data_IF_792357230857
#
_entry.id   IF_792357230857
#
_cell.length_a   1.000
_cell.length_b   1.000
_cell.length_c   1.000
_cell.angle_alpha   90.00
_cell.angle_beta   90.00
_cell.angle_gamma   90.00
#
_symmetry.space_group_name_H-M   'P 1'
#
loop_
_entity.id
_entity.type
_entity.pdbx_description
1 polymer ?
#
# COMPACT_ATOMS: atom_id res chain seq x y z
N UNK A 1 -12.80 -3.61 15.37
CA UNK A 1 -12.84 -2.67 16.18
C UNK A 1 -12.47 -1.67 15.33
N UNK A 2 -12.65 -0.47 15.55
CA UNK A 2 -12.83 0.90 15.19
C UNK A 2 -11.43 1.75 14.34
N UNK A 3 -10.89 2.39 13.34
CA UNK A 3 -9.81 3.28 13.30
C UNK A 3 -10.54 4.85 13.47
N UNK A 4 -9.64 5.96 14.30
CA UNK A 4 -10.37 6.89 14.19
C UNK A 4 -10.66 7.97 12.79
N UNK A 5 -11.39 8.53 13.02
CA UNK A 5 -12.29 9.90 11.99
C UNK A 5 -10.73 10.63 11.51
N UNK A 6 -11.25 10.97 10.46
CA UNK A 6 -10.35 11.66 9.63
C UNK A 6 -10.95 12.58 8.58
N UNK A 7 -10.27 13.71 8.67
CA UNK A 7 -10.99 14.76 8.03
C UNK A 7 -10.62 14.86 6.36
N UNK A 8 -11.34 14.67 5.15
CA UNK A 8 -11.42 14.44 3.72
C UNK A 8 -11.45 16.19 3.21
N UNK A 9 -10.80 16.21 2.36
CA UNK A 9 -10.67 17.48 1.17
C UNK A 9 -12.35 17.36 0.41
N UNK A 10 -13.34 18.53 0.79
CA UNK A 10 -14.03 18.53 -0.54
C UNK A 10 -13.97 19.88 -0.92
N UNK A 11 -14.34 20.19 -2.25
CA UNK A 11 -14.49 21.45 -2.83
C UNK A 11 -15.64 21.79 -2.41
N UNK A 12 -15.90 23.04 -2.55
CA UNK A 12 -16.65 23.73 -1.44
C UNK A 12 -18.09 24.79 -2.46
N UNK A 13 -18.80 24.50 -3.02
CA UNK A 13 -19.69 24.36 -3.97
C UNK A 13 -19.78 26.25 -4.17
N UNK A 14 -19.76 27.18 -3.15
CA UNK A 14 -19.88 28.31 -3.60
C UNK A 14 -18.17 29.04 -3.84
N UNK A 15 -17.45 28.90 -3.49
CA UNK A 15 -15.98 29.80 -3.31
C UNK A 15 -15.01 28.37 -4.08
N UNK A 16 -15.38 27.85 -4.85
CA UNK A 16 -14.21 26.70 -5.46
C UNK A 16 -13.33 25.92 -4.43
N UNK A 17 -13.28 26.66 -3.08
CA UNK A 17 -12.15 26.15 -2.35
C UNK A 17 -12.09 24.85 -1.73
N UNK A 18 -10.75 24.35 -1.16
CA UNK A 18 -10.64 22.94 -0.85
C UNK A 18 -10.88 23.05 0.43
N UNK A 19 -11.75 22.72 1.30
CA UNK A 19 -11.85 22.83 2.84
C UNK A 19 -12.04 20.77 3.10
N UNK A 20 -11.46 20.94 4.12
CA UNK A 20 -11.55 19.63 5.22
C UNK A 20 -12.67 19.27 5.88
N UNK A 21 -13.92 19.39 5.45
CA UNK A 21 -15.19 19.15 5.82
C UNK A 21 -16.06 17.69 6.31
N UNK A 22 -15.13 16.84 4.96
CA UNK A 22 -15.55 15.27 5.27
C UNK A 22 -15.00 14.75 5.88
N UNK A 23 -16.21 14.15 7.02
CA UNK A 23 -16.53 13.16 8.10
C UNK A 23 -15.88 11.81 7.32
N UNK A 24 -15.22 11.10 7.52
CA UNK A 24 -15.00 9.84 6.25
C UNK A 24 -15.16 8.64 7.96
N UNK A 25 -15.98 8.16 7.38
CA UNK A 25 -16.41 6.17 8.03
C UNK A 25 -14.56 6.23 8.31
N UNK A 26 -14.69 5.39 10.24
CA UNK A 26 -13.87 5.10 10.68
C UNK A 26 -13.30 4.07 9.59
N UNK A 27 -12.05 4.00 9.62
CA UNK A 27 -11.22 2.93 8.91
C UNK A 27 -11.46 1.34 9.81
N UNK A 28 -12.09 0.32 9.48
CA UNK A 28 -12.02 -0.65 10.40
C UNK A 28 -11.16 -1.81 9.68
N UNK A 29 -10.33 -2.96 10.44
CA UNK A 29 -10.32 -3.72 10.07
C UNK A 29 -10.80 -4.97 9.58
N UNK A 30 -10.57 -5.44 7.88
CA UNK A 30 -11.68 -6.28 7.23
C UNK A 30 -10.99 -7.59 7.30
N UNK A 31 -12.38 -8.67 7.22
CA UNK A 31 -11.46 -9.50 7.49
C UNK A 31 -10.28 -10.05 6.26
N UNK A 32 -9.57 -11.09 6.31
CA UNK A 32 -8.56 -11.80 5.87
C UNK A 32 -8.46 -11.84 4.35
N UNK A 33 -8.15 -11.07 3.96
CA UNK A 33 -7.74 -10.92 2.28
C UNK A 33 -6.82 -11.76 1.84
N UNK A 34 -6.75 -13.19 2.12
CA UNK A 34 -6.44 -14.31 1.37
C UNK A 34 -7.01 -15.19 0.91
N UNK A 35 -7.25 -15.67 -0.55
CA UNK A 35 -8.02 -16.73 -0.94
C UNK A 35 -7.59 -17.83 -0.37
N UNK A 36 -8.55 -18.79 -0.05
CA UNK A 36 -8.30 -20.14 0.66
C UNK A 36 -7.03 -20.80 -0.16
N UNK A 37 -7.57 -20.87 -1.32
CA UNK A 37 -6.76 -21.83 -2.26
C UNK A 37 -4.91 -21.22 -2.36
N UNK A 38 -5.24 -20.28 -1.25
CA UNK A 38 -3.45 -19.39 -1.47
C UNK A 38 -3.02 -19.94 -0.21
N UNK A 39 -3.66 -20.35 0.77
CA UNK A 39 -3.58 -20.45 2.65
C UNK A 39 -2.64 -21.07 2.89
N UNK A 40 -1.84 -21.93 2.28
CA UNK A 40 -0.76 -22.83 2.01
C UNK A 40 0.58 -22.49 0.91
N UNK A 41 0.25 -21.24 0.17
CA UNK A 41 1.47 -20.44 -0.31
C UNK A 41 2.50 -20.21 0.09
N UNK A 42 4.00 -20.82 -0.47
CA UNK A 42 4.99 -20.86 0.28
C UNK A 42 5.92 -19.11 -0.11
N UNK A 43 5.32 -18.82 -1.34
CA UNK A 43 5.49 -17.57 -1.65
C UNK A 43 4.80 -16.37 -1.02
N UNK A 44 3.62 -16.14 -0.61
CA UNK A 44 2.89 -15.03 -0.04
C UNK A 44 2.49 -15.89 1.93
N UNK A 45 3.33 -14.98 2.35
CA UNK A 45 2.80 -15.39 3.91
C UNK A 45 1.59 -14.97 4.47
N UNK A 46 0.18 -15.24 4.48
CA UNK A 46 -0.94 -15.00 4.39
C UNK A 46 -1.18 -15.82 6.21
N UNK A 47 -0.55 -16.75 5.61
CA UNK A 47 -0.99 -17.62 7.28
C UNK A 47 -0.17 -17.49 8.31
N UNK A 48 1.53 -16.54 8.40
CA UNK A 48 1.79 -16.14 8.93
C UNK A 48 1.63 -15.24 10.00
N UNK A 49 0.45 -14.56 9.55
CA UNK A 49 0.11 -13.36 10.51
C UNK A 49 -1.17 -13.65 11.35
N UNK A 50 -1.44 -13.73 12.62
CA UNK A 50 -2.45 -14.20 13.09
C UNK A 50 -3.36 -12.55 13.09
N UNK A 51 -4.38 -13.02 13.73
CA UNK A 51 -5.41 -11.78 13.75
C UNK A 51 -4.93 -10.50 14.63
N UNK A 52 -4.43 -11.01 15.46
CA UNK A 52 -4.39 -10.24 16.83
C UNK A 52 -2.82 -9.12 15.90
N UNK A 53 -2.23 -10.10 15.47
CA UNK A 53 -0.67 -9.17 14.35
C UNK A 53 -1.43 -8.48 13.70
N UNK A 54 -2.64 -8.91 12.76
CA UNK A 54 -2.92 -7.47 12.25
C UNK A 54 -3.72 -6.40 12.67
N UNK A 55 -4.16 -6.53 13.74
CA UNK A 55 -5.09 -5.86 15.09
C UNK A 55 -3.57 -4.52 14.90
N UNK A 56 -2.44 -4.88 15.46
CA UNK A 56 -2.03 -4.14 15.83
C UNK A 56 -0.76 -3.02 14.82
N UNK A 57 -0.58 -4.08 13.70
CA UNK A 57 0.17 -3.23 12.64
C UNK A 57 -1.65 -2.52 12.28
N UNK A 58 -2.89 -2.38 12.34
CA UNK A 58 -3.42 -1.79 12.07
C UNK A 58 -3.64 -0.48 13.07
N UNK A 59 -3.52 -0.97 14.42
CA UNK A 59 -3.49 0.37 15.80
C UNK A 59 -2.40 1.11 15.45
N UNK A 60 -0.67 0.38 15.01
CA UNK A 60 0.21 1.19 14.76
C UNK A 60 0.01 2.64 13.75
N UNK A 61 -0.51 1.90 12.69
CA UNK A 61 -1.07 2.63 11.75
C UNK A 61 -1.98 3.84 11.79
N UNK A 62 -2.95 3.88 12.46
CA UNK A 62 -3.89 4.54 12.16
C UNK A 62 -3.62 5.62 13.87
N UNK A 63 -2.92 4.97 14.63
CA UNK A 63 -3.07 5.86 16.09
C UNK A 63 -1.33 5.94 16.33
N UNK A 64 -0.07 5.97 16.11
CA UNK A 64 0.40 5.98 15.73
C UNK A 64 1.64 7.03 14.59
N UNK A 65 0.69 7.11 13.83
CA UNK A 65 1.47 7.25 12.70
C UNK A 65 0.51 8.73 12.07
N UNK A 66 1.15 9.35 11.73
CA UNK A 66 0.17 11.42 10.95
C UNK A 66 0.01 10.45 9.78
N UNK A 67 -0.64 11.29 9.15
CA UNK A 67 -1.33 11.29 7.39
C UNK A 67 0.39 10.90 6.44
N UNK A 68 1.54 11.92 7.04
CA UNK A 68 2.16 12.07 5.72
C UNK A 68 3.09 10.63 6.09
N UNK A 69 3.73 10.51 7.38
CA UNK A 69 4.36 9.30 8.38
C UNK A 69 3.39 8.13 7.65
N UNK A 70 2.13 8.24 6.92
CA UNK A 70 1.45 6.81 6.94
C UNK A 70 1.83 6.69 5.23
N UNK A 71 2.23 7.50 4.38
CA UNK A 71 2.32 7.51 2.88
C UNK A 71 3.47 7.06 2.75
N UNK A 72 4.61 7.62 3.52
CA UNK A 72 6.29 7.11 3.87
C UNK A 72 6.08 5.60 4.43
N UNK A 73 5.23 5.09 5.40
CA UNK A 73 5.26 3.69 5.84
C UNK A 73 4.85 3.07 5.26
N UNK A 74 3.43 3.21 4.04
CA UNK A 74 3.03 2.39 2.80
C UNK A 74 3.96 2.31 1.92
N UNK A 75 4.55 3.07 0.98
CA UNK A 75 5.70 3.22 0.31
C UNK A 75 7.02 2.41 0.45
N UNK A 76 7.08 2.04 1.62
CA UNK A 76 8.40 1.45 2.22
C UNK A 76 8.07 0.22 2.32
N UNK A 77 6.61 -0.35 2.51
CA UNK A 77 6.08 -1.87 2.04
C UNK A 77 5.86 -2.24 0.97
N UNK A 78 5.91 -1.33 -0.11
CA UNK A 78 5.82 -1.99 -1.41
C UNK A 78 6.94 -1.95 -2.23
N UNK A 79 7.27 -2.47 -2.88
CA UNK A 79 7.87 -2.56 -3.80
C UNK A 79 7.76 -2.94 -5.54
N UNK A 80 7.99 -1.93 -6.33
CA UNK A 80 7.97 -1.82 -7.94
C UNK A 80 8.70 -2.50 -8.18
N UNK A 81 8.37 -3.61 -9.49
CA UNK A 81 9.14 -4.05 -10.73
C UNK A 81 8.34 -3.62 -12.04
N UNK A 82 9.72 -4.03 -12.73
CA UNK A 82 9.00 -4.06 -14.47
C UNK A 82 8.54 -5.10 -14.18
N UNK A 83 7.41 -5.39 -15.43
CA UNK A 83 6.94 -6.16 -15.64
C UNK A 83 7.72 -7.52 -17.02
N UNK A 84 7.51 -8.67 -16.46
CA UNK A 84 8.70 -9.76 -16.13
C UNK A 84 8.38 -10.06 -18.11
N UNK A 85 7.31 -10.43 -17.94
CA UNK A 85 6.95 -11.35 -19.45
C UNK A 85 5.95 -9.97 -19.95
N UNK A 86 6.59 -9.85 -21.29
CA UNK A 86 5.39 -9.01 -21.81
C UNK A 86 4.26 -10.00 -22.74
N UNK A 87 3.37 -10.16 -22.82
CA UNK A 87 2.77 -11.48 -23.17
C UNK A 87 2.26 -10.85 -25.02
N UNK A 88 1.86 -9.65 -25.06
CA UNK A 88 1.98 -8.77 -25.98
C UNK A 88 2.80 -7.84 -26.91
N UNK A 89 2.74 -7.87 -27.96
CA UNK A 89 3.55 -6.86 -28.33
C UNK A 89 3.31 -5.25 -28.20
N UNK A 90 2.03 -5.37 -28.45
CA UNK A 90 1.46 -4.22 -27.86
C UNK A 90 1.52 -3.48 -26.60
N UNK A 91 2.04 -2.22 -26.41
CA UNK A 91 2.63 -1.35 -25.04
C UNK A 91 1.32 -1.67 -24.62
N UNK A 92 0.95 -2.59 -22.98
CA UNK A 92 0.21 -2.64 -22.08
C UNK A 92 0.44 -1.13 -21.61
N UNK A 93 -0.61 -0.99 -20.68
CA UNK A 93 -0.63 0.18 -20.43
C UNK A 93 -0.18 -0.14 -18.68
N UNK A 94 -0.23 -0.92 -18.38
CA UNK A 94 0.70 -1.49 -17.52
C UNK A 94 1.93 -1.68 -17.23
N UNK A 95 2.75 -0.88 -17.32
CA UNK A 95 4.64 -1.37 -17.12
C UNK A 95 4.67 -1.47 -15.90
N UNK A 96 4.08 -1.45 -15.02
CA UNK A 96 4.72 -1.80 -13.38
C UNK A 96 3.79 -2.84 -12.54
N UNK A 97 4.29 -3.63 -11.53
CA UNK A 97 3.78 -4.56 -10.65
C UNK A 97 4.35 -4.11 -9.47
N UNK A 98 3.72 -4.32 -8.53
CA UNK A 98 3.60 -3.77 -7.13
C UNK A 98 3.53 -5.21 -6.18
N UNK A 99 4.46 -5.75 -5.40
CA UNK A 99 4.66 -6.30 -5.10
C UNK A 99 4.32 -5.48 -2.87
N UNK A 100 3.30 -6.03 -2.20
CA UNK A 100 3.17 -5.91 -1.16
C UNK A 100 3.37 -6.89 0.03
N UNK A 101 4.67 -5.87 1.14
CA UNK A 101 4.90 -6.57 2.34
C UNK A 101 3.72 -6.11 3.49
N UNK A 102 3.97 -6.78 4.86
CA UNK A 102 3.54 -6.39 6.24
C UNK A 102 4.96 -6.59 7.25
N UNK A 103 5.70 -5.86 7.59
CA UNK A 103 6.21 -6.44 8.62
C UNK A 103 5.87 -7.08 10.11
N UNK A 104 6.79 -8.12 10.01
CA UNK A 104 6.61 -8.92 10.99
C UNK A 104 7.94 -9.10 12.21
N UNK A 105 8.20 -8.75 13.06
CA UNK A 105 9.40 -9.52 13.73
C UNK A 105 10.68 -8.37 13.15
N UNK A 106 10.46 -7.48 12.66
CA UNK A 106 11.55 -7.06 11.83
C UNK A 106 11.61 -7.57 10.37
N UNK A 107 11.21 -8.49 9.70
CA UNK A 107 11.27 -9.08 8.70
C UNK A 107 10.10 -8.40 7.62
N UNK A 108 10.03 -8.24 6.63
CA UNK A 108 8.92 -8.17 5.13
C UNK A 108 8.95 -9.03 5.07
N UNK A 109 7.30 -9.40 5.18
CA UNK A 109 6.93 -10.78 4.43
C UNK A 109 6.23 -10.40 3.27
N UNK A 110 5.84 -11.03 1.97
CA UNK A 110 5.08 -10.59 1.60
C UNK A 110 3.68 -11.35 1.45
N UNK A 111 2.42 -10.63 1.10
CA UNK A 111 1.54 -10.82 1.40
C UNK A 111 0.51 -10.50 -0.11
N UNK A 112 -0.73 -11.25 0.14
CA UNK A 112 -1.49 -10.40 -1.41
C UNK A 112 -2.14 -9.22 -0.97
N UNK A 113 -2.40 -8.24 -1.53
CA UNK A 113 -2.56 -6.97 -1.90
C UNK A 113 -4.03 -6.99 -1.49
N UNK A 114 -5.04 -7.72 -1.51
CA UNK A 114 -5.84 -7.81 -0.66
C UNK A 114 -5.71 -7.91 1.01
N UNK A 115 -4.82 -9.13 1.50
CA UNK A 115 -4.56 -8.61 2.98
C UNK A 115 -3.95 -7.73 3.32
N UNK A 116 -2.98 -6.72 2.84
CA UNK A 116 -2.30 -5.66 2.85
C UNK A 116 -3.49 -4.52 3.27
N UNK A 117 -4.39 -4.08 1.94
CA UNK A 117 -5.13 -3.60 2.21
C UNK A 117 -6.22 -3.89 3.59
N UNK A 118 -6.98 -5.02 3.31
CA UNK A 118 -7.69 -5.73 4.59
C UNK A 118 -6.80 -4.76 5.79
N UNK A 119 -5.80 -5.62 6.52
CA UNK A 119 -4.81 -4.91 7.30
C UNK A 119 -4.67 -3.50 7.60
N UNK A 120 -4.02 -2.85 6.64
CA UNK A 120 -4.03 -1.27 6.93
C UNK A 120 -5.85 -0.57 6.89
N UNK A 121 -6.74 -1.21 6.14
CA UNK A 121 -8.08 -0.37 6.15
C UNK A 121 -7.95 1.01 5.38
N UNK A 122 -6.86 0.29 4.55
CA UNK A 122 -6.95 1.41 2.79
C UNK A 122 -7.45 0.72 2.02
N UNK A 123 -7.54 1.86 0.45
CA UNK A 123 -8.18 1.46 -0.39
C UNK A 123 -7.11 1.22 -1.41
N UNK A 124 -7.50 0.91 -2.64
CA UNK A 124 -6.33 0.42 -3.37
C UNK A 124 -5.94 1.88 -4.51
N UNK A 125 -7.05 2.63 -4.38
CA UNK A 125 -6.76 4.00 -5.20
C UNK A 125 -6.37 4.77 -4.33
N UNK A 126 -6.40 4.80 -2.95
CA UNK A 126 -5.40 5.49 -2.20
C UNK A 126 -3.89 5.34 -2.04
N UNK A 127 -3.71 3.79 -2.42
CA UNK A 127 -2.30 3.58 -2.19
C UNK A 127 -1.63 4.09 -3.51
N UNK A 128 -2.19 3.54 -4.84
CA UNK A 128 -2.00 4.52 -6.26
C UNK A 128 -1.96 6.01 -6.18
N UNK A 129 -2.05 6.45 -5.40
CA UNK A 129 -2.43 7.74 -5.04
C UNK A 129 -0.92 8.03 -4.72
N UNK A 130 -1.14 7.44 -3.50
CA UNK A 130 0.12 7.91 -2.31
C UNK A 130 1.93 7.07 -3.41
N UNK A 131 1.53 6.08 -3.90
CA UNK A 131 2.56 5.76 -4.94
C UNK A 131 3.13 7.06 -5.90
N UNK A 132 1.94 7.45 -6.40
CA UNK A 132 2.34 8.53 -7.63
C UNK A 132 2.75 10.10 -6.81
N UNK A 133 2.56 10.17 -5.63
CA UNK A 133 3.36 11.35 -5.08
C UNK A 133 4.01 11.54 -4.94
N UNK A 134 4.81 10.06 -4.28
CA UNK A 134 6.15 10.05 -4.39
C UNK A 134 7.49 10.11 -5.39
N UNK A 135 6.65 9.49 -6.89
CA UNK A 135 7.38 9.79 -7.39
C UNK A 135 7.91 11.35 -8.46
N UNK A 136 7.14 11.51 -8.10
CA UNK A 136 6.79 13.36 -8.81
C UNK A 136 7.67 14.42 -7.72
N UNK A 137 8.35 13.92 -6.78
CA UNK A 137 9.27 14.41 -5.80
C UNK A 137 10.40 13.84 -4.17
N UNK A 138 11.11 12.62 -5.03
CA UNK A 138 11.85 12.23 -4.36
C UNK A 138 12.91 11.45 -5.42
N UNK A 139 14.44 12.22 -5.96
CA UNK A 139 15.09 11.14 -6.54
C UNK A 139 15.48 9.88 -6.69
N UNK A 140 14.83 9.01 -8.11
CA UNK A 140 14.87 7.32 -7.81
C UNK A 140 16.75 7.55 -7.98
N UNK A 141 16.94 6.74 -6.78
CA UNK A 141 18.48 5.81 -7.47
C UNK A 141 18.39 5.10 -7.95
N UNK A 142 18.93 5.80 -9.16
CA UNK A 142 18.98 4.94 -10.66
C UNK A 142 20.03 3.89 -10.24
N UNK A 143 19.74 2.61 -10.10
CA UNK A 143 20.92 1.70 -9.93
C UNK A 143 21.53 1.63 -11.86
N UNK A 144 22.72 2.44 -11.67
CA UNK A 144 23.34 2.18 -12.71
C UNK A 144 24.15 0.61 -12.99
N UNK A 145 23.66 0.26 -13.82
CA UNK A 145 24.23 -0.89 -14.83
C UNK A 145 25.51 -0.34 -15.14
N UNK A 146 27.06 -0.43 -14.88
CA UNK A 146 27.95 -0.20 -15.11
C UNK A 146 28.27 -1.55 -16.33
N UNK A 147 28.04 -0.97 -17.22
CA UNK A 147 28.20 -1.56 -18.58
C UNK A 147 29.51 -2.38 -18.44
N UNK A 148 30.23 -3.52 -18.01
CA UNK A 148 31.76 -3.58 -18.36
C UNK A 148 31.39 -3.79 -19.48
N UNK A 149 32.46 -3.08 -20.49
CA UNK A 149 33.28 -3.44 -22.07
C UNK A 149 34.30 -4.07 -21.82
N UNK A 150 34.57 -5.42 -22.67
CA UNK A 150 35.60 -5.71 -23.00
C UNK A 150 35.47 -6.18 -24.38
#
# INVERSE_FOLDING_TARGET
MKGKSYKGLKKQADDGKWVYCVHKKTRLLTPRGCPKKYESSKVKSCSKFSEEERQEIFLRFWDRLDWNQRKVYVNSLIQSGAVGRKTTEVNSRRNVSYEFFLRKNGESLCVFKNMFLSTLGIREKTVYSWLKDTQNGTPQKVNTIKKKTA
#
